data_IF_628431304972
#
_entry.id   IF_628431304972
#
_cell.length_a   1.000
_cell.length_b   1.000
_cell.length_c   1.000
_cell.angle_alpha   90.00
_cell.angle_beta   90.00
_cell.angle_gamma   90.00
#
_symmetry.space_group_name_H-M   'P 1'
#
loop_
_entity.id
_entity.type
_entity.pdbx_description
1 polymer ?
#
# COMPACT_ATOMS: atom_id res chain seq x y z
N UNK A 1 -9.48 -16.57 6.30
CA UNK A 1 -9.59 -14.98 5.77
C UNK A 1 -10.38 -15.03 4.56
N UNK A 2 -9.52 -15.68 3.47
CA UNK A 2 -10.72 -15.70 2.01
C UNK A 2 -11.83 -15.93 2.25
N UNK A 3 -12.11 -17.14 3.19
CA UNK A 3 -14.26 -17.59 3.14
C UNK A 3 -14.39 -16.40 3.86
N UNK A 4 -13.80 -14.94 4.61
CA UNK A 4 -14.36 -14.08 5.36
C UNK A 4 -14.21 -13.03 4.42
N UNK A 5 -13.79 -13.00 3.68
CA UNK A 5 -13.47 -11.86 2.20
C UNK A 5 -12.85 -10.59 3.16
N UNK A 6 -12.09 -10.70 4.13
CA UNK A 6 -11.53 -9.77 4.92
C UNK A 6 -10.59 -9.37 4.43
N UNK A 7 -10.38 -8.21 5.01
CA UNK A 7 -9.13 -7.04 4.84
C UNK A 7 -8.00 -7.63 5.39
N UNK A 8 -6.61 -8.08 5.20
CA UNK A 8 -5.61 -8.30 5.84
C UNK A 8 -4.79 -6.57 6.53
N UNK A 9 -5.15 -6.25 7.90
CA UNK A 9 -4.54 -4.87 8.49
C UNK A 9 -3.08 -5.10 9.05
N UNK A 10 -2.08 -4.59 8.63
CA UNK A 10 -0.64 -4.91 9.13
C UNK A 10 -0.36 -3.48 9.28
N UNK A 11 0.80 -3.57 10.36
CA UNK A 11 1.58 -2.53 10.34
C UNK A 11 3.51 -3.25 10.72
N UNK A 12 4.23 -2.71 11.66
CA UNK A 12 5.54 -2.75 11.89
C UNK A 12 6.68 -2.78 10.66
N UNK A 13 5.88 -2.99 9.13
CA UNK A 13 6.88 -3.05 8.51
C UNK A 13 7.74 -1.54 7.78
N UNK A 14 7.30 -0.67 8.96
CA UNK A 14 7.92 1.16 8.65
C UNK A 14 7.71 1.23 7.10
N UNK A 15 6.60 0.97 6.32
CA UNK A 15 6.47 1.26 4.72
C UNK A 15 4.93 0.88 4.60
N UNK A 16 4.07 2.10 4.48
CA UNK A 16 3.08 1.82 3.72
C UNK A 16 2.42 0.80 2.34
N UNK A 17 1.73 0.04 2.07
CA UNK A 17 1.82 -0.66 1.07
C UNK A 17 0.38 -1.46 1.13
N UNK A 18 -0.18 -1.40 -0.06
CA UNK A 18 -1.13 -1.98 -0.52
C UNK A 18 -0.91 -3.00 -1.26
N UNK A 19 -1.25 -4.25 -0.69
CA UNK A 19 -0.93 -5.68 -1.81
C UNK A 19 -1.94 -6.72 -1.77
N UNK A 20 -1.74 -7.69 -2.92
CA UNK A 20 -3.11 -8.47 -2.58
C UNK A 20 -1.97 -9.91 -2.73
N UNK A 21 -2.27 -10.77 -1.62
CA UNK A 21 -1.61 -12.30 -1.74
C UNK A 21 -1.87 -12.88 -2.82
N UNK A 22 -1.30 -14.16 -3.17
CA UNK A 22 -1.32 -14.99 -3.97
C UNK A 22 -1.14 -16.46 -3.71
N UNK A 23 -1.68 -17.43 -3.72
CA UNK A 23 -1.57 -18.76 -3.07
C UNK A 23 -1.66 -19.70 -3.85
N UNK A 24 -2.23 -19.77 -5.15
CA UNK A 24 -2.22 -20.62 -5.56
C UNK A 24 -1.82 -20.35 -7.45
N UNK A 25 -2.15 -19.17 -7.53
CA UNK A 25 -1.84 -17.53 -8.98
C UNK A 25 -1.87 -16.48 -8.39
N UNK A 26 -1.39 -15.41 -8.68
CA UNK A 26 -1.62 -14.20 -8.50
C UNK A 26 -2.85 -13.68 -8.28
N UNK A 27 -3.27 -13.19 -7.08
CA UNK A 27 -3.82 -12.33 -6.88
C UNK A 27 -5.33 -12.99 -6.82
N UNK A 28 -5.39 -14.09 -6.08
CA UNK A 28 -6.35 -15.19 -5.97
C UNK A 28 -6.36 -15.01 -3.99
N UNK A 29 -5.92 -14.23 -3.73
CA UNK A 29 -6.08 -14.27 -2.36
C UNK A 29 -6.63 -12.87 -1.57
N UNK A 30 -6.80 -12.55 -0.59
CA UNK A 30 -6.96 -11.50 -0.14
C UNK A 30 -5.78 -10.04 0.21
N UNK A 31 -6.46 -8.84 -0.32
CA UNK A 31 -5.92 -7.46 -0.05
C UNK A 31 -5.20 -7.49 1.20
N UNK A 32 -4.13 -6.93 1.54
CA UNK A 32 -3.25 -6.58 2.22
C UNK A 32 -3.04 -5.24 2.82
N UNK A 33 -3.61 -4.17 3.38
CA UNK A 33 -2.91 -3.17 3.77
C UNK A 33 -2.14 -3.09 5.13
N UNK A 34 -0.99 -2.20 5.01
CA UNK A 34 -0.21 -2.42 5.90
C UNK A 34 -0.22 -0.49 6.00
N UNK A 35 -0.49 -0.01 7.19
CA UNK A 35 -0.80 1.19 7.02
C UNK A 35 1.13 1.97 7.17
N UNK A 36 1.35 3.34 6.82
CA UNK A 36 2.12 4.05 7.05
C UNK A 36 2.37 4.03 8.97
N UNK A 37 3.66 4.04 9.42
CA UNK A 37 3.50 4.28 10.64
C UNK A 37 3.80 5.73 11.19
N UNK A 38 3.22 6.42 12.14
CA UNK A 38 3.26 7.32 12.23
C UNK A 38 4.49 8.56 12.51
N UNK A 39 5.62 7.73 13.33
CA UNK A 39 6.63 8.34 13.33
C UNK A 39 7.81 7.13 12.81
N UNK A 40 8.14 7.39 11.80
CA UNK A 40 9.61 6.14 11.03
C UNK A 40 10.85 6.66 11.43
N UNK A 41 11.30 5.75 12.38
CA UNK A 41 12.52 5.56 12.86
C UNK A 41 13.79 4.90 11.85
N UNK A 42 13.00 4.06 11.29
CA UNK A 42 14.25 3.10 10.34
C UNK A 42 13.53 3.44 8.76
N UNK A 43 13.52 4.32 8.16
CA UNK A 43 12.96 4.07 6.65
C UNK A 43 13.20 2.81 6.10
N UNK A 44 12.43 2.45 5.21
CA UNK A 44 12.13 1.20 4.20
C UNK A 44 11.70 1.54 3.11
N UNK A 45 12.22 0.78 1.82
CA UNK A 45 12.10 1.00 0.48
C UNK A 45 11.92 -0.31 -0.08
N UNK A 46 10.66 -0.15 -1.08
CA UNK A 46 10.31 -1.18 -2.22
C UNK A 46 10.78 -1.35 -3.66
N UNK A 47 11.75 -1.54 -3.81
CA UNK A 47 13.08 -1.07 -5.00
C UNK A 47 12.60 -2.40 -5.81
N UNK A 48 11.89 -3.52 -6.14
CA UNK A 48 12.29 -4.46 -6.71
C UNK A 48 12.75 -4.25 -8.51
N UNK A 49 12.25 -3.63 -9.30
CA UNK A 49 12.28 -3.15 -10.48
C UNK A 49 14.47 -2.37 -10.60
N UNK A 50 14.61 -1.66 -9.43
CA UNK A 50 16.18 -1.34 -9.35
C UNK A 50 16.74 -2.37 -9.10
N UNK A 51 16.57 -3.43 -8.22
CA UNK A 51 17.05 -4.50 -8.12
C UNK A 51 17.15 -5.42 -9.30
N UNK A 52 16.61 -5.45 -10.67
CA UNK A 52 15.81 -5.80 -11.50
C UNK A 52 15.20 -7.51 -12.00
N UNK A 53 14.62 -7.29 -10.69
CA UNK A 53 13.48 -8.02 -10.67
C UNK A 53 12.48 -7.97 -11.73
N UNK A 54 12.05 -8.38 -12.81
CA UNK A 54 10.67 -8.20 -13.68
C UNK A 54 9.21 -8.16 -13.12
N UNK A 55 8.48 -6.80 -13.90
CA UNK A 55 7.46 -6.94 -13.02
C UNK A 55 6.74 -7.46 -14.22
N UNK A 56 5.59 -7.82 -13.95
CA UNK A 56 4.30 -8.74 -14.90
C UNK A 56 2.78 -7.78 -14.54
N UNK A 57 1.91 -7.61 -15.28
CA UNK A 57 0.67 -7.19 -14.78
C UNK A 57 0.97 -5.63 -14.06
N UNK A 58 1.66 -4.70 -14.62
CA UNK A 58 1.35 -3.35 -13.78
C UNK A 58 0.40 -2.63 -13.53
N UNK A 59 -0.46 -2.35 -12.68
CA UNK A 59 -1.71 -1.68 -12.11
C UNK A 59 -2.02 -0.51 -13.55
N UNK A 60 -3.18 -0.06 -13.48
CA UNK A 60 -3.02 1.11 -14.78
C UNK A 60 -3.07 2.13 -14.76
N UNK A 61 -2.57 2.65 -12.94
CA UNK A 61 -2.14 3.65 -13.09
C UNK A 61 -0.37 4.01 -12.79
N UNK A 62 0.47 2.60 -13.49
CA UNK A 62 1.91 2.83 -14.35
C UNK A 62 2.58 3.01 -13.08
N UNK A 63 2.03 3.40 -11.73
CA UNK A 63 3.70 3.75 -11.20
C UNK A 63 4.79 2.78 -10.47
N UNK A 64 6.30 3.11 -10.45
CA UNK A 64 7.24 2.20 -10.70
C UNK A 64 6.73 1.46 -8.94
N UNK A 65 7.01 0.27 -9.17
CA UNK A 65 7.74 -0.62 -8.26
C UNK A 65 6.22 -1.19 -7.85
N UNK A 66 5.20 -1.20 -8.65
CA UNK A 66 4.10 -2.26 -8.47
C UNK A 66 3.51 -3.04 -9.91
N UNK A 67 2.64 -3.56 -9.48
CA UNK A 67 2.50 -5.27 -10.17
C UNK A 67 3.14 -6.41 -9.29
N UNK A 68 2.89 -7.30 -10.45
CA UNK A 68 3.48 -8.82 -9.73
C UNK A 68 4.52 -9.07 -9.44
N UNK A 69 5.26 -9.89 -8.41
CA UNK A 69 6.25 -9.90 -7.96
C UNK A 69 6.03 -11.30 -7.31
N UNK A 70 7.13 -12.15 -7.27
CA UNK A 70 7.52 -13.06 -6.20
C UNK A 70 8.28 -12.52 -5.21
N UNK A 71 7.82 -12.88 -3.56
CA UNK A 71 8.78 -12.39 -2.73
C UNK A 71 9.80 -13.18 -2.50
N UNK A 72 10.82 -12.81 -1.06
CA UNK A 72 11.56 -14.10 -1.19
C UNK A 72 11.60 -15.59 -0.55
N UNK A 73 10.51 -15.68 -0.13
CA UNK A 73 10.01 -16.70 -0.05
C UNK A 73 8.98 -17.63 -0.95
N UNK A 74 9.21 -17.20 -2.58
CA UNK A 74 8.78 -17.51 -3.39
C UNK A 74 7.39 -17.55 -3.62
N UNK A 75 6.43 -16.86 -2.79
CA UNK A 75 5.11 -16.19 -2.58
C UNK A 75 4.50 -15.31 -4.07
N UNK A 76 3.94 -15.33 -4.73
CA UNK A 76 3.05 -14.31 -5.25
C UNK A 76 2.37 -13.23 -4.73
N UNK A 77 3.05 -11.54 -5.00
CA UNK A 77 2.45 -10.68 -4.27
C UNK A 77 2.05 -9.85 -4.93
N UNK A 78 1.04 -9.78 -5.88
CA UNK A 78 0.45 -8.05 -6.33
C UNK A 78 0.87 -6.82 -5.21
N UNK A 79 1.67 -6.00 -5.70
CA UNK A 79 1.94 -4.90 -5.10
C UNK A 79 0.90 -3.90 -6.06
N UNK A 80 0.20 -2.80 -5.16
CA UNK A 80 -0.45 -2.02 -6.19
C UNK A 80 -0.46 -0.26 -5.82
N UNK A 81 -0.20 -0.23 -4.68
CA UNK A 81 0.51 1.09 -4.19
C UNK A 81 1.60 1.08 -3.08
N UNK A 82 2.87 1.82 -2.70
CA UNK A 82 3.97 1.84 -1.95
C UNK A 82 3.92 3.54 -1.62
N UNK A 83 4.00 3.88 -0.18
CA UNK A 83 4.22 4.51 0.20
C UNK A 83 5.49 5.07 0.40
N UNK A 84 6.51 5.21 -0.57
CA UNK A 84 7.97 5.08 -0.44
C UNK A 84 8.57 6.54 -0.03
N UNK A 85 9.55 6.48 1.36
CA UNK A 85 10.03 7.63 1.26
C UNK A 85 10.95 8.63 0.52
N UNK A 86 11.11 9.58 1.51
CA UNK A 86 11.94 10.47 0.11
C UNK A 86 13.67 9.99 1.76
N UNK A 87 14.31 10.23 0.96
CA UNK A 87 15.74 10.28 1.86
C UNK A 87 15.32 10.95 2.50
N UNK A 88 15.83 10.76 4.28
CA UNK A 88 15.52 11.83 5.62
C UNK A 88 16.94 12.79 5.95
N UNK A 89 16.99 13.91 5.42
CA UNK A 89 18.56 14.95 4.99
C UNK A 89 18.19 15.60 6.04
N UNK A 90 16.75 16.66 6.46
CA UNK A 90 16.45 17.66 6.99
C UNK A 90 17.09 17.68 8.52
N UNK A 91 17.65 18.54 9.36
CA UNK A 91 17.90 18.81 10.70
C UNK A 91 16.74 18.82 11.59
N UNK A 92 15.55 19.17 10.74
CA UNK A 92 14.33 19.52 11.52
C UNK A 92 13.46 17.82 11.67
N UNK A 93 13.52 17.28 13.04
CA UNK A 93 13.06 15.89 13.74
C UNK A 93 11.36 15.90 12.67
N UNK A 94 10.32 16.95 12.34
CA UNK A 94 9.37 17.12 11.78
C UNK A 94 9.11 16.77 10.37
N UNK A 95 10.26 17.67 9.87
CA UNK A 95 10.42 17.58 8.30
C UNK A 95 11.14 15.92 8.04
N UNK A 96 11.99 15.76 8.68
CA UNK A 96 12.66 14.54 8.54
C UNK A 96 11.92 13.45 8.52
N UNK A 97 10.75 13.10 10.00
CA UNK A 97 9.97 12.18 9.89
C UNK A 97 9.33 12.17 8.58
N UNK A 98 8.48 13.60 7.76
CA UNK A 98 7.87 13.37 6.94
C UNK A 98 8.81 12.84 5.25
N UNK A 99 10.23 13.11 5.54
CA UNK A 99 10.64 12.93 4.70
C UNK A 99 11.13 11.13 4.29
N UNK A 100 11.09 10.90 5.46
CA UNK A 100 11.09 9.07 5.89
C UNK A 100 10.28 8.07 5.93
N UNK A 101 8.68 8.98 4.86
CA UNK A 101 7.60 8.17 4.79
C UNK A 101 6.88 8.05 6.07
N UNK A 102 6.89 8.88 7.13
CA UNK A 102 6.22 8.72 8.10
C UNK A 102 4.67 9.03 7.59
N UNK A 103 3.28 8.56 8.14
CA UNK A 103 1.92 9.36 7.94
C UNK A 103 1.01 8.18 8.73
N UNK A 104 -0.02 8.05 8.44
CA UNK A 104 -1.16 7.36 8.89
C UNK A 104 -2.02 6.79 7.96
N UNK A 105 -2.62 5.40 7.94
CA UNK A 105 -3.50 4.99 7.34
C UNK A 105 -5.01 5.31 7.87
N UNK A 106 -5.59 5.32 7.33
CA UNK A 106 -7.53 5.07 7.23
C UNK A 106 -8.30 3.97 6.57
N UNK A 107 -9.02 3.62 7.03
CA UNK A 107 -9.47 2.52 6.49
C UNK A 107 -11.35 2.72 6.81
N UNK A 108 -12.40 2.78 5.99
CA UNK A 108 -13.58 2.91 5.62
C UNK A 108 -14.04 2.03 5.51
N UNK A 109 -15.05 1.21 5.91
CA UNK A 109 -16.11 -0.04 5.25
C UNK A 109 -17.11 0.47 5.32
N UNK A 110 -17.59 0.28 3.88
CA UNK A 110 -18.79 0.44 3.88
C UNK A 110 -19.77 -1.01 3.30
N UNK A 111 -20.75 -1.24 4.68
CA UNK A 111 -21.14 -2.80 5.03
C UNK A 111 -22.00 -2.53 4.22
N UNK A 112 -22.62 -1.60 3.97
CA UNK A 112 -23.62 -2.04 2.39
C UNK A 112 -22.91 -2.22 0.81
N UNK A 113 -22.32 -2.01 0.53
CA UNK A 113 -21.78 -2.05 -0.42
C UNK A 113 -20.42 -2.97 -0.49
N UNK A 114 -20.22 -3.67 0.88
CA UNK A 114 -19.13 -4.28 1.03
C UNK A 114 -17.88 -4.01 0.62
N UNK A 115 -17.12 -3.01 0.31
CA UNK A 115 -15.99 -2.46 -0.01
C UNK A 115 -15.17 -2.04 1.44
N UNK A 116 -14.00 -1.89 1.26
CA UNK A 116 -13.00 -1.38 1.84
C UNK A 116 -12.42 -0.17 1.09
N UNK A 117 -12.28 0.62 1.39
CA UNK A 117 -11.96 2.25 1.26
C UNK A 117 -10.60 2.38 2.27
N UNK A 118 -9.40 2.11 1.53
CA UNK A 118 -8.40 2.49 2.23
C UNK A 118 -7.60 3.52 1.69
N UNK A 119 -6.90 4.29 2.76
CA UNK A 119 -6.01 5.54 2.32
C UNK A 119 -5.13 5.98 3.28
N UNK A 120 -3.73 6.91 2.72
CA UNK A 120 -2.63 6.44 3.39
C UNK A 120 -2.10 8.16 3.08
N UNK A 121 -2.02 8.77 4.24
CA UNK A 121 -1.64 10.29 4.20
C UNK A 121 -0.18 10.65 4.61
N UNK A 122 0.69 11.18 4.19
CA UNK A 122 1.59 11.63 4.91
C UNK A 122 1.94 12.55 5.74
N UNK A 123 3.08 12.18 6.66
CA UNK A 123 3.53 13.15 8.30
C UNK A 123 2.77 14.52 8.55
N UNK A 124 2.38 15.11 9.42
CA UNK A 124 2.20 16.30 9.52
C UNK A 124 1.40 17.48 8.56
N UNK A 125 -0.11 16.49 7.37
CA UNK A 125 -0.30 17.71 6.49
C UNK A 125 -1.52 17.54 7.12
N UNK A 126 -2.11 18.62 6.68
CA UNK A 126 -3.71 19.24 6.45
C UNK A 126 -4.49 18.42 5.67
N UNK A 127 -5.30 17.37 6.27
CA UNK A 127 -6.22 16.16 5.47
C UNK A 127 -7.50 17.28 4.54
N UNK A 128 -7.82 18.52 5.21
CA UNK A 128 -9.00 19.20 4.97
C UNK A 128 -8.60 20.21 3.62
N UNK A 129 -7.46 20.18 3.72
CA UNK A 129 -7.18 20.85 1.85
C UNK A 129 -7.48 20.30 0.35
N UNK A 130 -7.81 20.94 -0.07
CA UNK A 130 -8.12 20.32 -0.94
C UNK A 130 -7.70 19.45 -2.42
N UNK A 131 -6.38 19.76 -1.85
CA UNK A 131 -4.96 18.89 -3.10
C UNK A 131 -4.57 17.48 -2.67
N UNK A 132 -4.43 17.10 -3.73
CA UNK A 132 -3.93 15.69 -3.76
C UNK A 132 -2.50 15.44 -2.96
N UNK A 133 -1.42 16.47 -2.45
CA UNK A 133 -0.58 16.52 -1.32
C UNK A 133 -0.41 16.03 -0.08
N UNK A 134 -1.70 15.38 0.64
CA UNK A 134 -1.52 15.20 1.92
C UNK A 134 -1.37 13.63 1.78
N UNK A 135 -1.42 12.87 0.36
CA UNK A 135 -1.41 11.40 0.56
C UNK A 135 0.18 11.15 0.06
N UNK A 136 -0.32 9.73 0.22
CA UNK A 136 0.73 8.81 -0.63
C UNK A 136 0.36 8.61 -1.93
N UNK A 137 0.94 8.49 -2.74
CA UNK A 137 0.78 8.57 -4.58
C UNK A 137 0.12 6.74 -4.39
N UNK A 138 -0.70 6.35 -5.07
CA UNK A 138 -1.59 5.53 -5.34
C UNK A 138 -2.99 5.53 -4.12
N UNK A 139 -3.22 6.31 -3.32
CA UNK A 139 -3.95 6.34 -2.50
C UNK A 139 -5.07 7.63 -3.04
N UNK A 140 -6.55 7.25 -2.77
CA UNK A 140 -7.18 6.26 -1.78
C UNK A 140 -7.47 4.83 -2.76
N UNK A 141 -7.91 4.21 -2.40
CA UNK A 141 -7.94 2.57 -3.11
C UNK A 141 -9.17 2.18 -2.69
N UNK A 142 -10.35 2.31 -3.08
CA UNK A 142 -11.63 0.84 -2.86
C UNK A 142 -11.80 -0.25 -3.02
N UNK A 143 -11.65 -1.71 -2.16
CA UNK A 143 -11.71 -2.57 -2.51
C UNK A 143 -12.63 -3.30 -2.64
N UNK A 144 -13.42 -3.95 -2.92
CA UNK A 144 -14.38 -4.71 -3.37
C UNK A 144 -14.44 -6.47 -2.29
N UNK A 145 -15.05 -6.28 -1.41
CA UNK A 145 -14.92 -7.63 -0.37
C UNK A 145 -15.11 -9.15 -1.23
N UNK A 146 -15.49 -9.27 -2.72
CA UNK A 146 -15.20 -10.13 -3.54
C UNK A 146 -14.05 -10.38 -4.03
N UNK A 147 -12.95 -9.52 -4.45
CA UNK A 147 -11.98 -9.37 -4.91
C UNK A 147 -11.18 -10.07 -4.06
N UNK A 148 -11.44 -10.27 -2.90
CA UNK A 148 -10.69 -11.46 -1.48
C UNK A 148 -11.09 -12.79 -1.42
N UNK A 149 -11.92 -13.09 -2.49
CA UNK A 149 -12.07 -14.21 -3.13
C UNK A 149 -12.29 -14.76 -4.89
N UNK A 150 -11.30 -13.92 -5.45
CA UNK A 150 -10.43 -13.81 -6.55
C UNK A 150 -11.24 -13.53 -7.71
N UNK A 151 -12.18 -12.49 -7.09
CA UNK A 151 -13.00 -12.11 -7.94
C UNK A 151 -12.70 -10.09 -8.22
N UNK A 152 -11.40 -10.28 -8.63
CA UNK A 152 -10.15 -8.82 -8.92
C UNK A 152 -11.16 -8.00 -9.55
N UNK A 153 -11.47 -6.52 -9.46
CA UNK A 153 -11.85 -5.44 -10.24
C UNK A 153 -10.60 -4.55 -10.46
N UNK A 154 -9.78 -4.05 -9.11
CA UNK A 154 -8.58 -2.92 -9.58
C UNK A 154 -7.94 -3.66 -10.95
N UNK A 155 -7.60 -2.60 -11.80
CA UNK A 155 -6.65 -2.98 -12.85
C UNK A 155 -5.32 -2.54 -12.44
#
# INVERSE_FOLDING_TARGET
MRKAKALHICGDTHLGTLSQYGVHKPRDSNWAFCSPVIAVGWPRWWLPEDAGLPCVERPKHNMPNTGNYRDAFGNDIYVYAVAHPDVGESPNRYVKAHEKGSGFGTIEFDVSKQTYTVDAYRFNVDISADSESPRFPGYPVTIYAKENASENLLN
#
